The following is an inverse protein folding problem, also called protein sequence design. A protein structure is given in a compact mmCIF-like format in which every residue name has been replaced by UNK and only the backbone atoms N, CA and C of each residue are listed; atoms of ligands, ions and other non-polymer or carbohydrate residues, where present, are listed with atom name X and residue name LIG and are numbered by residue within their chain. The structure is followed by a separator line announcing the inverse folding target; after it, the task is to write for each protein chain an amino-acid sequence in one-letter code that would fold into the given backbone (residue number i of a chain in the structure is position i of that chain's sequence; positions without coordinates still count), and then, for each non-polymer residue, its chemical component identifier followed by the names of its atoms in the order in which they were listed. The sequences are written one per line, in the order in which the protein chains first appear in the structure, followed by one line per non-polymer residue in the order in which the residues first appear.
data_IF_856944632090
#
_entry.id   IF_856944632090
#
_cell.length_a   1.000
_cell.length_b   1.000
_cell.length_c   1.000
_cell.angle_alpha   90.00
_cell.angle_beta   90.00
_cell.angle_gamma   90.00
#
_symmetry.space_group_name_H-M   'P 1'
#
loop_
_entity.id
_entity.type
_entity.pdbx_description
1 polymer ?
#
# COMPACT_ATOMS: atom_id res chain seq x y z
N UNK A 1 1.08 17.04 -24.56
CA UNK A 1 1.65 15.24 -24.48
C UNK A 1 0.56 14.64 -24.18
N UNK A 2 -0.29 13.74 -25.46
CA UNK A 2 -0.75 12.76 -25.23
C UNK A 2 -0.49 12.19 -23.49
N UNK A 3 -1.31 11.61 -23.16
CA UNK A 3 -0.89 11.06 -21.81
C UNK A 3 -1.12 9.43 -22.02
N UNK A 4 0.04 9.23 -22.19
CA UNK A 4 0.33 7.90 -22.20
C UNK A 4 -0.56 6.66 -21.51
N UNK A 5 -1.72 6.08 -21.78
CA UNK A 5 -2.54 5.24 -21.20
C UNK A 5 -2.05 3.90 -20.89
N UNK A 6 -1.67 3.47 -19.32
CA UNK A 6 -1.46 1.94 -18.75
C UNK A 6 -1.95 1.09 -19.53
N UNK A 7 -0.80 0.18 -19.90
CA UNK A 7 -1.45 -0.95 -20.42
C UNK A 7 -1.82 -2.31 -19.14
N UNK A 8 -3.33 -2.10 -19.49
CA UNK A 8 -4.22 -2.82 -18.56
C UNK A 8 -3.68 -4.30 -18.63
N UNK A 9 -3.78 -5.04 -19.73
CA UNK A 9 -3.00 -6.42 -20.03
C UNK A 9 -1.63 -7.23 -19.31
N UNK A 10 -0.79 -6.31 -19.48
CA UNK A 10 0.24 -6.52 -18.54
C UNK A 10 0.29 -6.13 -17.12
N UNK A 11 -1.18 -5.19 -16.80
CA UNK A 11 -0.89 -5.17 -15.25
C UNK A 11 -1.95 -6.71 -14.93
N UNK A 12 -3.06 -7.04 -15.44
CA UNK A 12 -3.36 -8.06 -15.09
C UNK A 12 -2.72 -9.24 -15.36
N UNK A 13 -2.24 -9.49 -16.00
CA UNK A 13 -0.98 -10.49 -16.12
C UNK A 13 0.38 -10.58 -14.71
N UNK A 14 0.67 -9.27 -14.31
CA UNK A 14 1.48 -8.69 -12.89
C UNK A 14 0.75 -9.39 -11.94
N UNK A 15 -0.85 -8.84 -11.89
CA UNK A 15 -1.44 -9.63 -10.32
C UNK A 15 -2.48 -10.68 -10.44
N UNK A 16 -1.81 -11.53 -11.86
CA UNK A 16 -2.92 -12.98 -11.88
C UNK A 16 -4.58 -12.93 -11.77
N UNK A 17 -4.97 -11.53 -12.71
CA UNK A 17 -6.28 -10.82 -13.05
C UNK A 17 -7.11 -11.79 -14.07
N UNK A 18 -7.95 -12.61 -14.32
CA UNK A 18 -8.17 -12.98 -15.63
C UNK A 18 -9.92 -13.00 -15.57
N UNK A 19 -10.31 -11.80 -15.13
CA UNK A 19 -11.39 -11.57 -14.92
C UNK A 19 -11.72 -10.33 -16.26
N UNK A 20 -13.09 -9.76 -16.24
CA UNK A 20 -13.38 -8.93 -17.58
C UNK A 20 -12.46 -7.57 -17.21
N UNK A 21 -13.04 -6.72 -18.24
CA UNK A 21 -12.20 -5.30 -17.79
C UNK A 21 -13.35 -4.11 -17.87
N UNK A 22 -14.72 -4.93 -17.26
CA UNK A 22 -15.85 -4.16 -17.05
C UNK A 22 -15.74 -3.38 -15.51
N UNK A 23 -16.31 -2.02 -15.45
CA UNK A 23 -15.85 -1.02 -14.74
C UNK A 23 -17.41 -1.51 -13.27
N UNK A 24 -17.22 -2.62 -12.74
CA UNK A 24 -18.58 -2.93 -11.89
C UNK A 24 -17.20 -3.32 -10.52
N UNK A 25 -18.52 -3.84 -9.09
CA UNK A 25 -17.69 -3.34 -7.92
C UNK A 25 -16.95 -5.17 -7.82
N UNK A 26 -17.84 -5.68 -8.37
CA UNK A 26 -17.01 -7.32 -8.58
C UNK A 26 -15.54 -7.26 -8.87
N UNK A 27 -15.58 -6.65 -9.83
CA UNK A 27 -14.22 -6.33 -10.49
C UNK A 27 -13.09 -5.26 -9.44
N UNK A 28 -13.88 -4.17 -9.09
CA UNK A 28 -13.20 -3.46 -7.84
C UNK A 28 -12.69 -4.35 -6.82
N UNK A 29 -13.65 -5.12 -6.64
CA UNK A 29 -13.16 -6.38 -5.08
C UNK A 29 -12.17 -7.34 -6.00
N UNK A 30 -12.09 -7.83 -6.95
CA UNK A 30 -11.44 -8.79 -7.60
C UNK A 30 -10.17 -8.17 -7.56
N UNK A 31 -9.80 -6.93 -8.52
CA UNK A 31 -8.66 -6.28 -9.07
C UNK A 31 -8.03 -5.83 -7.08
N UNK A 32 -8.96 -5.30 -6.36
CA UNK A 32 -8.37 -5.14 -5.46
C UNK A 32 -7.66 -6.59 -4.39
N UNK A 33 -8.14 -7.55 -4.40
CA UNK A 33 -7.76 -9.06 -3.54
C UNK A 33 -6.53 -9.05 -4.70
N UNK A 34 -6.07 -9.03 -6.00
CA UNK A 34 -5.24 -9.65 -6.90
C UNK A 34 -4.01 -8.83 -6.77
N UNK A 35 -4.06 -7.34 -6.84
CA UNK A 35 -3.05 -6.59 -6.31
C UNK A 35 -2.67 -7.16 -5.10
N UNK A 36 -3.00 -6.94 -4.15
CA UNK A 36 -2.98 -7.14 -2.78
C UNK A 36 -2.05 -8.42 -2.43
N UNK A 37 -2.22 -9.93 -3.51
CA UNK A 37 -1.48 -11.15 -3.13
C UNK A 37 0.09 -10.49 -4.45
N UNK A 38 -0.26 -9.95 -5.23
CA UNK A 38 0.77 -10.06 -6.35
C UNK A 38 1.81 -9.17 -6.13
N UNK A 39 1.26 -7.90 -5.93
CA UNK A 39 2.67 -6.88 -5.65
C UNK A 39 2.88 -6.42 -4.13
N UNK A 40 4.20 -6.94 -4.01
CA UNK A 40 4.11 -6.74 -2.50
C UNK A 40 4.74 -5.04 -2.10
N UNK A 41 4.26 -4.88 -1.15
CA UNK A 41 4.53 -3.48 -0.10
C UNK A 41 6.01 -3.29 0.16
N UNK A 42 7.07 -2.77 -0.26
CA UNK A 42 8.07 -2.94 -0.07
C UNK A 42 9.02 -1.23 -0.47
N UNK A 43 10.03 -0.68 0.03
CA UNK A 43 10.84 0.73 0.36
C UNK A 43 12.04 0.08 0.14
N UNK A 44 12.48 -0.30 -0.52
CA UNK A 44 14.38 -0.78 -1.02
C UNK A 44 14.30 0.66 -1.85
N UNK A 45 13.81 1.23 -2.59
CA UNK A 45 14.42 2.12 -3.38
C UNK A 45 15.01 3.62 -2.18
N UNK A 46 13.77 3.47 -1.00
CA UNK A 46 14.38 4.63 -0.20
C UNK A 46 15.46 4.05 0.51
N UNK A 47 15.25 2.78 0.35
CA UNK A 47 16.74 2.72 1.87
C UNK A 47 17.78 2.58 1.08
N UNK A 48 18.09 2.21 -0.52
CA UNK A 48 18.88 2.38 -1.50
C UNK A 48 19.31 3.62 -1.79
N UNK A 49 18.32 5.03 -1.22
CA UNK A 49 19.18 6.38 -1.17
C UNK A 49 18.43 6.56 -2.59
N UNK A 50 17.33 5.61 -3.17
CA UNK A 50 16.60 6.28 -4.55
C UNK A 50 15.39 6.59 -4.18
N UNK A 51 15.06 8.40 -4.98
CA UNK A 51 13.77 8.96 -4.25
C UNK A 51 12.55 8.23 -5.17
N UNK A 52 11.60 8.55 -4.53
CA UNK A 52 10.08 7.90 -5.24
C UNK A 52 9.78 9.17 -5.41
N UNK A 53 9.94 10.00 -6.89
CA UNK A 53 10.02 11.32 -7.17
C UNK A 53 8.74 10.99 -8.44
N UNK A 54 8.56 10.21 -9.42
CA UNK A 54 8.05 10.26 -10.31
C UNK A 54 6.43 9.30 -10.42
N UNK A 55 5.43 9.88 -9.85
CA UNK A 55 4.09 9.20 -9.56
C UNK A 55 3.52 9.16 -11.03
N UNK A 56 4.09 9.13 -12.14
CA UNK A 56 3.41 9.04 -13.53
C UNK A 56 2.91 7.61 -13.95
N UNK A 57 2.48 7.18 -14.56
CA UNK A 57 1.82 6.28 -15.29
C UNK A 57 2.86 5.19 -15.86
N UNK A 58 3.63 5.85 -16.65
CA UNK A 58 5.00 5.06 -17.04
C UNK A 58 5.57 5.10 -15.90
N UNK A 59 6.47 5.46 -15.06
CA UNK A 59 7.18 5.37 -13.96
C UNK A 59 7.05 4.22 -13.22
N UNK A 60 5.23 4.15 -12.72
CA UNK A 60 4.93 3.16 -11.76
C UNK A 60 4.55 1.91 -12.51
N UNK A 61 4.37 1.94 -13.72
CA UNK A 61 4.07 0.32 -14.61
C UNK A 61 5.37 0.35 -14.94
N UNK A 62 6.55 0.84 -14.98
CA UNK A 62 8.08 0.10 -15.32
C UNK A 62 8.32 -0.26 -14.23
N UNK A 63 7.76 0.31 -13.22
CA UNK A 63 8.78 -0.04 -11.42
C UNK A 63 7.66 -1.81 -11.36
N UNK A 64 6.52 -1.31 -11.04
CA UNK A 64 5.60 -2.58 -10.15
C UNK A 64 5.09 -3.55 -11.27
N UNK A 65 5.02 -3.20 -12.83
CA UNK A 65 4.61 -4.33 -13.53
C UNK A 65 5.66 -5.07 -14.42
N UNK A 66 6.43 -4.29 -15.51
CA UNK A 66 7.48 -4.56 -15.99
C UNK A 66 8.63 -5.07 -15.25
N UNK A 67 9.62 -4.25 -14.25
CA UNK A 67 10.69 -4.85 -13.33
C UNK A 67 10.25 -5.48 -12.41
N UNK A 68 9.04 -5.94 -11.99
CA UNK A 68 8.30 -6.79 -10.96
C UNK A 68 8.71 -6.81 -9.54
N UNK A 69 8.83 -5.22 -9.76
CA UNK A 69 9.27 -4.35 -7.89
C UNK A 69 7.76 -4.64 -7.35
N UNK A 70 8.08 -4.38 -5.97
CA UNK A 70 6.86 -3.46 -5.10
C UNK A 70 6.98 -2.01 -5.42
N UNK A 71 5.88 -1.16 -4.40
CA UNK A 71 6.43 -0.07 -3.70
C UNK A 71 5.27 0.21 -2.44
N UNK A 72 5.69 1.34 -2.10
CA UNK A 72 4.86 1.63 -1.11
C UNK A 72 3.43 2.22 -1.19
N UNK A 73 2.85 3.17 -0.54
CA UNK A 73 1.30 3.56 -0.77
C UNK A 73 1.24 4.20 -2.18
N UNK A 74 2.59 5.77 -2.13
CA UNK A 74 2.16 6.36 -3.34
C UNK A 74 2.25 5.65 -4.54
N UNK A 75 3.33 4.35 -4.23
CA UNK A 75 3.48 3.64 -5.76
C UNK A 75 1.93 2.75 -6.29
N UNK A 76 1.57 2.07 -4.86
CA UNK A 76 0.53 1.24 -4.71
C UNK A 76 -1.05 1.66 -5.39
N UNK A 77 -1.05 2.86 -4.42
CA UNK A 77 -2.18 3.54 -4.90
C UNK A 77 -2.48 4.19 -5.82
N UNK A 78 -0.99 4.96 -6.35
CA UNK A 78 -0.83 5.47 -7.98
C UNK A 78 -1.38 4.49 -8.98
N UNK A 79 -0.36 3.41 -8.79
CA UNK A 79 -0.61 2.68 -10.04
C UNK A 79 -2.24 1.96 -9.88
N UNK A 80 -2.75 1.51 -8.99
CA UNK A 80 -3.86 1.40 -9.24
C UNK A 80 -5.29 1.64 -9.45
N UNK A 81 -4.97 3.29 -9.02
CA UNK A 81 -5.33 4.46 -9.67
C UNK A 81 -5.47 4.78 -10.72
N UNK A 82 -4.32 4.71 -11.69
CA UNK A 82 -4.53 4.72 -12.86
C UNK A 82 -5.26 3.06 -13.96
N UNK A 83 -5.00 1.80 -13.44
CA UNK A 83 -6.11 1.20 -13.85
C UNK A 83 -7.27 1.17 -13.79
N UNK A 84 -7.89 1.90 -12.39
CA UNK A 84 -9.22 1.67 -12.79
C UNK A 84 -9.92 2.66 -13.43
N UNK A 85 -9.04 4.01 -13.32
CA UNK A 85 -8.87 5.14 -14.99
C UNK A 85 -9.31 4.89 -16.23
N UNK A 86 -8.24 3.93 -16.44
CA UNK A 86 -8.49 3.12 -17.75
C UNK A 86 -9.57 2.25 -17.94
N UNK A 87 -10.50 1.72 -16.46
CA UNK A 87 -11.28 0.64 -16.85
C UNK A 87 -12.76 1.54 -16.87
N UNK A 88 -12.63 3.28 -16.32
CA UNK A 88 -13.92 3.57 -16.62
C UNK A 88 -14.04 3.99 -15.34
N UNK A 89 -13.53 3.82 -14.22
CA UNK A 89 -14.26 4.16 -12.81
C UNK A 89 -13.76 5.19 -12.33
N UNK A 90 -14.59 5.84 -12.00
CA UNK A 90 -14.29 7.62 -11.14
C UNK A 90 -13.16 7.28 -10.17
N UNK A 91 -12.17 7.91 -10.39
CA UNK A 91 -10.81 7.77 -9.10
C UNK A 91 -10.60 9.30 -8.50
N UNK A 92 -10.96 9.64 -7.46
CA UNK A 92 -10.13 10.53 -6.59
C UNK A 92 -9.40 10.00 -5.60
N UNK A 93 -8.04 11.00 -5.75
CA UNK A 93 -6.59 10.84 -5.30
C UNK A 93 -6.74 11.51 -3.82
N UNK A 94 -6.72 10.48 -2.64
CA UNK A 94 -6.50 11.32 -1.10
C UNK A 94 -5.34 11.53 -0.36
N UNK A 95 -5.07 12.14 0.15
CA UNK A 95 -4.10 12.12 1.10
C UNK A 95 -4.11 12.03 2.73
N UNK A 96 -3.60 11.47 3.44
CA UNK A 96 -4.04 10.83 4.82
C UNK A 96 -2.57 10.76 5.66
N UNK A 97 -2.92 10.96 6.88
CA UNK A 97 -2.17 11.39 8.25
C UNK A 97 -1.72 9.93 8.29
N UNK A 98 -0.85 9.02 8.49
CA UNK A 98 -0.87 8.14 9.32
C UNK A 98 -0.71 8.23 11.32
N UNK A 99 -1.72 7.87 11.82
CA UNK A 99 -1.52 7.73 13.42
C UNK A 99 -1.60 6.37 14.08
N UNK A 100 -1.33 5.14 12.92
CA UNK A 100 -0.97 3.72 13.81
C UNK A 100 -0.31 3.83 14.86
N UNK A 101 -0.90 3.33 15.84
CA UNK A 101 0.40 3.22 17.01
C UNK A 101 0.44 4.39 17.89
N UNK A 102 0.20 5.02 17.09
CA UNK A 102 0.40 6.86 18.56
C UNK A 102 -0.58 7.02 18.97
N UNK A 103 0.23 7.31 20.02
CA UNK A 103 -0.48 7.91 21.65
C UNK A 103 -1.75 9.22 21.08
N UNK A 104 -2.59 8.84 22.12
CA UNK A 104 -3.77 10.11 21.38
C UNK A 104 -3.32 11.24 21.54
N UNK A 105 -2.22 12.06 22.45
CA UNK A 105 -1.98 13.40 22.36
C UNK A 105 -0.59 13.29 21.51
N UNK A 106 0.33 12.31 20.43
CA UNK A 106 0.94 12.47 19.62
C UNK A 106 0.61 13.65 19.15
N UNK A 107 1.85 14.72 18.45
CA UNK A 107 2.33 15.41 17.69
C UNK A 107 1.53 14.97 15.96
N UNK A 108 0.66 16.00 15.61
CA UNK A 108 0.07 15.79 14.31
C UNK A 108 0.77 15.23 13.08
N UNK A 109 0.81 14.16 12.42
CA UNK A 109 1.79 13.61 11.75
C UNK A 109 1.75 14.27 10.45
N UNK A 110 2.69 14.11 9.18
CA UNK A 110 2.54 14.25 8.23
C UNK A 110 2.04 13.58 7.07
N UNK A 111 1.68 14.39 6.23
CA UNK A 111 0.33 13.82 5.10
C UNK A 111 1.60 12.91 4.06
N UNK A 112 1.88 11.58 4.80
CA UNK A 112 2.81 10.43 4.00
C UNK A 112 1.83 9.56 3.47
N UNK A 113 0.53 9.67 3.55
CA UNK A 113 -0.76 8.29 2.78
C UNK A 113 -0.96 8.53 1.74
N UNK A 114 -1.45 7.70 0.94
CA UNK A 114 -2.00 8.26 -0.27
C UNK A 114 -3.06 6.98 -0.53
N UNK A 115 -4.26 7.39 -0.94
CA UNK A 115 -5.52 6.24 -0.48
C UNK A 115 -5.94 6.67 -2.13
N UNK A 116 -7.34 6.36 -2.55
CA UNK A 116 -8.23 6.41 -3.17
C UNK A 116 -9.82 6.03 -2.92
N UNK A 117 -10.62 7.27 -3.66
CA UNK A 117 -11.87 7.13 -3.10
C UNK A 117 -12.40 7.03 -5.27
N UNK A 118 -12.89 5.85 -4.76
CA UNK A 118 -13.32 5.17 -6.46
C UNK A 118 -14.97 5.31 -6.65
N UNK A 119 -15.57 6.00 -7.36
CA UNK A 119 -16.36 5.83 -7.96
C UNK A 119 -17.27 4.64 -9.53
N UNK A 120 -17.87 3.74 -8.62
CA UNK A 120 -18.44 2.59 -9.77
C UNK A 120 -19.55 2.86 -10.68
N UNK A 121 -19.59 2.45 -11.37
CA UNK A 121 -20.35 2.93 -12.48
C UNK A 121 -22.03 2.25 -11.77
N UNK A 122 -23.03 2.82 -11.41
CA UNK A 122 -24.47 2.15 -11.14
C UNK A 122 -24.58 1.96 -9.86
N UNK A 123 -23.11 2.37 -9.12
CA UNK A 123 -23.07 2.22 -7.72
C UNK A 123 -23.61 3.95 -6.89
N UNK A 124 -24.75 3.55 -5.86
CA UNK A 124 -24.58 4.58 -4.97
C UNK A 124 -23.25 4.72 -3.95
N UNK A 125 -23.06 6.12 -4.11
CA UNK A 125 -21.63 6.38 -3.15
C UNK A 125 -20.19 6.16 -3.72
N UNK A 126 -19.70 6.38 -3.14
CA UNK A 126 -17.85 5.92 -3.18
C UNK A 126 -17.88 5.27 -2.34
N UNK A 127 -16.47 4.22 -2.59
CA UNK A 127 -15.38 2.99 -1.91
C UNK A 127 -14.30 3.61 -1.55
N UNK A 128 -13.95 3.68 -0.46
CA UNK A 128 -12.41 3.78 0.31
C UNK A 128 -11.59 2.99 -0.21
N UNK A 129 -10.66 2.79 -1.53
CA UNK A 129 -9.62 1.83 -1.82
C UNK A 129 -8.08 1.74 -1.40
N UNK A 130 -7.26 1.17 -0.80
CA UNK A 130 -6.52 1.41 -0.64
C UNK A 130 -5.43 0.01 -0.25
N UNK A 131 -4.25 -0.57 -1.05
CA UNK A 131 -3.91 -1.35 -1.44
C UNK A 131 -1.98 -1.13 -1.27
N UNK A 132 -2.03 -0.35 -0.74
CA UNK A 132 -0.51 0.47 -0.30
C UNK A 132 -0.47 0.82 1.04
N UNK A 133 -1.21 0.34 1.71
CA UNK A 133 -1.01 1.22 3.78
C UNK A 133 0.49 -0.39 4.53
N UNK A 134 0.76 -1.59 3.50
CA UNK A 134 1.54 -2.32 3.75
C UNK A 134 0.55 -3.15 4.57
N UNK A 135 1.30 -4.16 5.90
CA UNK A 135 0.78 -5.33 6.29
C UNK A 135 -0.74 -4.77 6.92
N UNK A 136 -1.41 -3.72 7.01
CA UNK A 136 -2.90 -3.68 7.60
C UNK A 136 -3.11 -3.02 6.46
N UNK A 137 -3.32 -2.45 5.09
CA UNK A 137 -3.59 -2.00 4.00
C UNK A 137 -5.15 -3.15 4.10
N UNK A 138 -6.08 -2.55 3.31
CA UNK A 138 -7.72 -2.51 3.31
C UNK A 138 -7.27 -4.10 2.20
N UNK A 139 -8.20 -5.18 2.58
CA UNK A 139 -8.29 -6.46 1.92
C UNK A 139 -9.14 -6.15 0.84
N UNK A 140 -10.33 -5.17 0.83
CA UNK A 140 -11.26 -5.51 0.00
C UNK A 140 -11.69 -3.77 0.21
N UNK A 141 -12.03 -3.61 -0.82
CA UNK A 141 -13.10 -2.41 -0.99
C UNK A 141 -14.18 -1.86 0.44
N UNK A 142 -13.86 -0.86 0.58
CA UNK A 142 -15.14 -0.68 1.53
C UNK A 142 -16.10 0.60 1.40
N UNK A 143 -16.99 0.39 1.86
CA UNK A 143 -17.78 2.02 1.50
C UNK A 143 -17.52 3.12 2.21
N UNK A 144 -17.23 4.41 1.49
CA UNK A 144 -16.73 5.77 2.43
C UNK A 144 -17.86 6.34 2.76
N UNK A 145 -18.29 5.69 3.96
CA UNK A 145 -19.68 6.29 5.05
C UNK A 145 -18.86 6.01 6.16
N UNK A 146 -19.18 7.01 7.00
CA UNK A 146 -18.69 6.63 8.66
C UNK A 146 -19.69 5.93 9.57
N UNK A 147 -19.45 5.08 10.38
CA UNK A 147 -20.57 4.57 11.43
C UNK A 147 -19.95 3.11 10.95
N UNK A 148 -20.91 2.40 10.04
CA UNK A 148 -20.87 0.95 9.83
C UNK A 148 -19.26 0.16 10.49
N UNK A 149 -19.84 -0.93 10.77
CA UNK A 149 -18.61 -2.03 10.71
C UNK A 149 -18.76 -2.53 9.44
N UNK A 150 -17.76 -2.69 8.40
CA UNK A 150 -17.38 -3.36 7.20
C UNK A 150 -16.49 -4.26 7.60
N UNK A 151 -17.14 -5.76 6.95
CA UNK A 151 -16.07 -6.72 7.19
C UNK A 151 -15.54 -7.08 6.01
N UNK A 152 -14.48 -7.24 5.74
CA UNK A 152 -13.07 -7.64 4.68
C UNK A 152 -12.74 -8.77 4.33
N UNK A 153 -12.01 -8.93 3.19
CA UNK A 153 -11.33 -10.70 3.10
C UNK A 153 -11.27 -10.89 4.53
N UNK A 154 -10.31 -10.16 5.31
CA UNK A 154 -9.90 -10.09 6.75
C UNK A 154 -10.43 -9.66 7.81
N UNK A 155 -9.99 -8.62 8.49
CA UNK A 155 -10.62 -8.22 9.62
C UNK A 155 -11.62 -6.97 9.08
N UNK A 156 -12.44 -6.93 10.14
CA UNK A 156 -13.51 -5.67 10.02
C UNK A 156 -12.69 -4.52 9.87
N UNK A 157 -13.18 -3.42 9.31
CA UNK A 157 -12.81 -2.00 9.10
C UNK A 157 -13.89 -1.55 9.97
N UNK A 158 -13.75 0.35 9.83
CA UNK A 158 -14.60 0.86 10.23
C UNK A 158 -14.19 2.31 9.78
N UNK A 159 -14.78 3.07 9.25
CA UNK A 159 -14.81 4.92 9.11
C UNK A 159 -15.42 5.43 10.22
N UNK A 160 -14.75 6.52 11.14
CA UNK A 160 -15.46 7.26 11.88
C UNK A 160 -15.31 8.63 11.66
N UNK A 161 -16.40 9.42 11.66
CA UNK A 161 -16.27 10.86 11.28
C UNK A 161 -15.32 11.61 12.79
N UNK A 162 -14.22 12.60 11.53
CA UNK A 162 -13.03 13.01 12.61
C UNK A 162 -13.50 14.03 12.28
N UNK A 163 -14.08 14.73 11.89
CA UNK A 163 -14.22 16.21 11.84
C UNK A 163 -15.07 16.35 10.29
N UNK A 164 -15.25 18.07 9.67
CA UNK A 164 -15.64 18.10 8.40
C UNK A 164 -15.01 16.94 7.21
N UNK A 165 -15.36 16.65 6.72
CA UNK A 165 -14.91 15.80 5.15
C UNK A 165 -13.65 15.31 5.40
N UNK A 166 -13.57 14.59 6.94
CA UNK A 166 -12.42 14.12 7.17
C UNK A 166 -12.85 12.71 7.61
N UNK A 167 -12.17 11.45 7.65
CA UNK A 167 -12.32 10.29 8.17
C UNK A 167 -11.35 9.62 8.90
N UNK A 168 -11.41 9.08 9.72
CA UNK A 168 -10.27 8.25 10.38
C UNK A 168 -10.80 6.76 10.17
N UNK A 169 -9.98 5.83 9.46
CA UNK A 169 -9.88 4.13 9.08
C UNK A 169 -9.56 3.69 10.62
N UNK A 170 -10.20 2.88 11.08
CA UNK A 170 -9.59 1.92 11.77
C UNK A 170 -9.45 0.25 11.15
N UNK A 171 -9.00 -0.35 12.10
CA UNK A 171 -9.23 -2.10 11.89
C UNK A 171 -9.22 -2.55 13.06
N UNK A 172 -10.22 -3.76 13.31
CA UNK A 172 -10.41 -4.34 14.76
C UNK A 172 -9.32 -5.61 14.25
N UNK A 173 -7.88 -5.34 15.29
CA UNK A 173 -6.79 -6.02 15.57
C UNK A 173 -7.01 -6.73 16.51
N UNK A 174 -6.64 -7.81 16.45
CA UNK A 174 -6.94 -8.67 17.98
C UNK A 174 -7.58 -8.35 18.85
N UNK A 175 -9.06 -8.31 18.49
CA UNK A 175 -10.12 -7.88 19.24
C UNK A 175 -10.06 -6.26 19.67
N UNK A 176 -9.13 -5.70 19.49
CA UNK A 176 -8.87 -4.23 19.74
C UNK A 176 -9.65 -2.79 18.04
N UNK A 177 -9.91 -2.49 18.54
CA UNK A 177 -9.88 -1.18 17.29
C UNK A 177 -8.54 0.06 17.20
N UNK A 178 -8.02 -0.50 16.16
CA UNK A 178 -6.64 0.44 15.75
C UNK A 178 -6.94 1.42 14.80
N UNK A 179 -6.57 2.73 15.31
CA UNK A 179 -6.47 3.69 14.23
C UNK A 179 -5.31 3.75 13.26
N UNK A 180 -5.36 3.74 12.14
CA UNK A 180 -4.04 3.34 11.24
C UNK A 180 -4.40 4.86 10.59
N UNK A 181 -5.16 5.88 10.11
CA UNK A 181 -4.72 6.69 9.33
C UNK A 181 -6.19 7.82 9.00
N UNK A 182 -5.70 9.30 9.24
CA UNK A 182 -7.02 10.26 9.14
C UNK A 182 -6.53 10.87 7.86
N UNK A 183 -7.44 10.87 6.99
CA UNK A 183 -7.76 11.62 5.79
C UNK A 183 -9.33 12.38 5.45
N UNK A 184 -8.71 13.55 4.39
CA UNK A 184 -9.77 14.22 3.98
C UNK A 184 -10.43 13.51 2.87
N UNK A 185 -11.89 14.09 2.48
CA UNK A 185 -12.20 13.74 0.73
C UNK A 185 -12.02 14.76 -0.27
N UNK A 186 -10.96 15.33 -0.08
CA UNK A 186 -10.11 16.47 -0.79
C UNK A 186 -9.21 16.42 -2.05
N UNK A 187 -9.92 15.75 -3.29
CA UNK A 187 -8.94 15.79 -4.40
C UNK A 187 -7.72 16.11 -4.22
N UNK A 188 -6.01 15.59 -4.22
CA UNK A 188 -4.91 15.76 -4.18
C UNK A 188 -4.76 15.96 -6.18
N UNK A 189 -3.70 17.35 -6.63
CA UNK A 189 -3.44 16.65 -7.69
C UNK A 189 -2.11 16.01 -7.48
N UNK A 190 -1.27 15.33 -8.60
CA UNK A 190 0.12 14.60 -8.23
C UNK A 190 1.50 15.34 -7.70
N UNK A 191 0.83 16.44 -8.38
CA UNK A 191 2.60 17.54 -7.45
C UNK A 191 2.10 16.92 -6.03
N UNK A 192 1.34 17.55 -5.08
CA UNK A 192 0.94 17.43 -4.05
C UNK A 192 1.22 16.31 -3.57
N UNK A 193 0.82 14.70 -3.75
CA UNK A 193 1.27 13.68 -3.79
C UNK A 193 2.97 13.07 -3.95
N UNK A 194 3.37 13.55 -5.25
CA UNK A 194 4.68 13.81 -5.61
C UNK A 194 5.76 14.33 -4.30
N UNK A 195 5.40 15.41 -3.81
CA UNK A 195 5.53 16.08 -3.18
C UNK A 195 5.60 15.38 -1.12
N UNK A 196 4.77 14.53 -0.76
CA UNK A 196 4.69 13.97 0.22
C UNK A 196 5.52 12.60 -0.15
N UNK A 197 5.39 11.99 -1.23
CA UNK A 197 6.29 10.84 -1.72
C UNK A 197 7.97 11.15 -1.81
N UNK A 198 8.07 12.29 -1.97
CA UNK A 198 9.63 13.01 -1.60
C UNK A 198 10.05 13.31 -0.37
N UNK A 199 9.00 13.81 0.30
CA UNK A 199 9.24 13.68 1.93
C UNK A 199 9.39 12.51 2.86
N UNK A 200 8.67 11.23 2.30
CA UNK A 200 8.80 9.85 2.31
C UNK A 200 9.72 9.40 2.13
N UNK A 201 10.27 9.35 1.07
CA UNK A 201 11.41 8.70 0.47
C UNK A 201 12.94 9.32 0.39
N UNK A 202 12.64 10.34 1.40
CA UNK A 202 14.47 11.27 1.02
C UNK A 202 14.21 11.94 2.93
N UNK A 203 13.89 11.48 3.15
CA UNK A 203 13.63 12.91 4.61
C UNK A 203 14.39 11.84 5.49
N UNK A 204 15.42 12.62 6.33
CA UNK A 204 16.53 11.06 7.17
C UNK A 204 15.32 10.65 8.40
N UNK A 205 14.94 10.93 8.57
CA UNK A 205 14.16 10.53 9.56
C UNK A 205 12.59 9.64 9.23
N UNK A 206 12.37 9.82 8.29
CA UNK A 206 11.33 9.00 8.04
C UNK A 206 11.79 7.47 7.83
N UNK A 207 10.28 6.75 8.33
CA UNK A 207 10.86 5.13 8.66
C UNK A 207 10.89 4.17 7.35
N UNK A 208 10.69 5.01 6.34
CA UNK A 208 11.22 4.07 5.11
C UNK A 208 12.14 4.57 4.58
N UNK A 209 13.15 5.64 5.23
CA UNK A 209 14.77 5.21 4.80
C UNK A 209 15.64 5.14 5.74
N UNK A 210 15.25 5.03 7.14
CA UNK A 210 15.91 4.25 8.47
C UNK A 210 15.73 3.04 8.41
N UNK A 211 14.45 2.35 7.77
CA UNK A 211 14.31 0.98 8.09
C UNK A 211 13.51 0.64 6.82
N UNK A 212 14.15 -0.71 6.82
CA UNK A 212 13.37 -1.95 6.07
C UNK A 212 12.14 -2.43 6.55
N UNK A 213 10.88 -2.56 5.31
CA UNK A 213 9.78 -2.75 5.26
C UNK A 213 9.78 -3.34 4.31
N UNK A 214 8.61 -5.12 4.37
CA UNK A 214 8.03 -5.15 3.00
C UNK A 214 6.71 -5.86 3.52
N UNK A 215 5.31 -6.12 2.72
CA UNK A 215 4.36 -6.74 2.68
C UNK A 215 4.08 -7.70 2.19
N UNK A 216 2.97 -8.53 1.78
CA UNK A 216 2.35 -9.53 1.60
C UNK A 216 1.09 -9.76 2.08
N UNK A 217 -0.48 -9.71 1.19
CA UNK A 217 -1.45 -10.13 1.59
C UNK A 217 -2.02 -11.07 0.83
N UNK A 218 -2.04 -12.37 1.19
CA UNK A 218 -2.67 -13.42 0.68
C UNK A 218 -3.85 -13.67 0.97
N UNK A 219 -4.91 -14.16 0.47
CA UNK A 219 -6.43 -14.96 1.00
C UNK A 219 -6.30 -15.39 2.08
N UNK A 220 -4.79 -16.07 3.04
CA UNK A 220 -5.07 -16.60 3.76
C UNK A 220 -4.69 -16.01 5.22
N UNK A 221 -3.20 -15.11 4.90
CA UNK A 221 -2.05 -14.20 5.67
C UNK A 221 -1.92 -12.85 5.41
N UNK A 222 -1.39 -12.40 6.39
CA UNK A 222 -1.01 -11.48 6.11
C UNK A 222 0.56 -11.07 6.60
N UNK A 223 1.40 -11.00 5.93
CA UNK A 223 3.01 -11.10 5.94
C UNK A 223 3.64 -9.65 6.17
N UNK A 224 4.06 -9.95 6.97
CA UNK A 224 4.79 -8.42 7.39
C UNK A 224 6.45 -8.64 7.43
N UNK A 225 7.46 -8.17 7.21
CA UNK A 225 8.75 -8.00 7.44
C UNK A 225 9.29 -6.54 7.86
N UNK A 226 9.69 -6.49 9.06
CA UNK A 226 10.40 -5.30 9.41
C UNK A 226 12.04 -5.11 9.52
N UNK A 227 12.86 -5.04 9.02
CA UNK A 227 14.36 -5.15 9.40
C UNK A 227 14.38 -6.90 8.83
N UNK A 228 14.95 -7.66 10.07
CA UNK A 228 15.02 -8.99 10.51
C UNK A 228 13.80 -9.52 10.63
N UNK A 229 12.96 -8.87 11.26
CA UNK A 229 11.56 -10.01 11.94
C UNK A 229 10.39 -9.82 11.15
N UNK A 230 10.21 -11.37 10.77
CA UNK A 230 8.94 -11.25 9.48
C UNK A 230 8.03 -12.07 10.94
N UNK A 231 7.00 -11.27 10.67
CA UNK A 231 5.15 -11.77 11.34
C UNK A 231 4.84 -11.98 10.12
N UNK A 232 4.36 -13.38 10.36
CA UNK A 232 2.68 -13.96 9.92
C UNK A 232 1.77 -13.97 10.19
N UNK A 233 0.57 -12.80 10.16
CA UNK A 233 -0.68 -13.25 10.72
C UNK A 233 -1.66 -14.19 9.74
N UNK A 234 -1.97 -15.14 10.27
CA UNK A 234 -2.96 -16.03 9.84
C UNK A 234 -4.30 -16.51 10.92
N UNK A 235 -5.32 -17.09 10.39
CA UNK A 235 -6.41 -17.25 10.90
C UNK A 235 -6.38 -18.42 12.57
N UNK A 236 -5.57 -18.90 12.54
CA UNK A 236 -4.94 -20.07 13.54
C UNK A 236 -3.95 -18.98 14.06
N UNK A 237 -3.40 -17.55 14.26
CA UNK A 237 -2.41 -17.35 15.40
C UNK A 237 -1.45 -16.39 14.38
N UNK A 238 -0.50 -15.90 15.33
CA UNK A 238 0.71 -15.14 14.78
C UNK A 238 2.17 -15.88 14.84
N UNK A 239 2.44 -16.13 13.34
CA UNK A 239 3.83 -16.60 13.50
C UNK A 239 5.13 -15.61 13.43
N UNK A 240 5.73 -15.67 14.10
CA UNK A 240 7.20 -14.42 14.29
C UNK A 240 8.61 -15.21 14.35
N UNK A 241 9.08 -14.84 13.17
CA UNK A 241 10.91 -15.33 13.19
C UNK A 241 11.99 -14.28 12.71
N UNK A 242 12.82 -14.43 13.61
CA UNK A 242 13.88 -13.54 13.24
C UNK A 242 14.77 -14.00 11.91
N UNK A 243 15.41 -13.48 11.30
CA UNK A 243 16.35 -13.64 10.37
C UNK A 243 17.79 -13.80 10.71
N UNK A 244 18.58 -14.01 9.95
CA UNK A 244 20.19 -14.40 10.60
C UNK A 244 20.76 -12.86 10.30
N UNK A 245 20.20 -12.50 9.23
CA UNK A 245 20.97 -11.52 8.57
C UNK A 245 20.41 -10.95 7.38
N UNK A 246 21.30 -10.29 6.53
CA UNK A 246 20.83 -9.34 5.36
C UNK A 246 20.76 -10.46 3.96
N UNK A 247 21.64 -11.73 4.32
CA UNK A 247 21.55 -12.70 3.15
C UNK A 247 19.94 -13.16 3.17
N UNK A 248 19.70 -14.05 4.17
CA UNK A 248 18.08 -14.60 4.50
C UNK A 248 17.22 -13.75 4.47
N UNK A 249 17.52 -11.77 4.85
CA UNK A 249 16.67 -11.33 4.70
C UNK A 249 16.05 -11.37 2.85
N UNK A 250 16.99 -10.92 2.41
CA UNK A 250 17.18 -10.62 0.86
C UNK A 250 16.59 -12.34 0.21
N UNK A 251 16.88 -13.70 0.83
CA UNK A 251 16.42 -14.86 0.28
C UNK A 251 14.37 -14.20 0.30
N UNK A 252 14.38 -13.67 1.92
CA UNK A 252 13.00 -13.67 1.76
C UNK A 252 12.47 -12.68 1.00
N UNK A 253 12.71 -11.61 1.13
CA UNK A 253 12.47 -10.64 0.09
C UNK A 253 12.48 -11.49 -1.63
N UNK A 254 13.00 -12.16 -1.89
CA UNK A 254 12.63 -13.02 -3.74
C UNK A 254 11.65 -14.05 -3.44
N UNK A 255 12.41 -15.08 -2.52
CA UNK A 255 11.18 -16.04 -2.56
C UNK A 255 9.63 -16.17 -2.16
N UNK A 256 9.94 -15.32 -1.01
CA UNK A 256 8.36 -15.15 -0.27
C UNK A 256 7.55 -13.79 -0.81
N UNK A 257 8.22 -12.51 -1.08
CA UNK A 257 7.83 -11.59 -1.52
C UNK A 257 7.78 -11.24 -3.05
N UNK A 258 8.30 -12.75 -3.68
CA UNK A 258 8.22 -12.26 -5.09
C UNK A 258 8.75 -11.42 -5.99
N UNK A 259 9.55 -10.63 -5.11
CA UNK A 259 10.73 -9.07 -5.96
C UNK A 259 11.83 -9.74 -6.41
N UNK A 260 11.84 -9.03 -7.78
CA UNK A 260 13.21 -9.14 -8.65
C UNK A 260 13.82 -7.97 -8.41
N UNK A 261 15.04 -8.80 -8.04
CA UNK A 261 16.12 -7.74 -7.39
C UNK A 261 16.94 -7.23 -8.32
N UNK A 262 17.02 -7.50 -9.22
CA UNK A 262 17.91 -7.41 -10.78
C UNK A 262 18.08 -5.90 -10.98
N UNK A 263 19.40 -5.23 -10.73
CA UNK A 263 19.71 -4.17 -11.33
C UNK A 263 19.97 -3.03 -10.19
N UNK A 264 19.61 -3.67 -8.77
CA UNK A 264 19.68 -2.71 -7.50
C UNK A 264 21.58 -2.88 -6.95
N UNK A 265 22.20 -3.52 -7.54
CA UNK A 265 23.52 -3.69 -7.13
C UNK A 265 23.54 -4.48 -6.10
N UNK A 266 24.60 -4.14 -4.74
CA UNK A 266 24.36 -5.42 -3.64
C UNK A 266 23.14 -5.11 -2.57
N UNK A 267 22.27 -5.04 -2.99
CA UNK A 267 20.99 -5.37 -1.74
C UNK A 267 21.56 -5.94 -0.38
N UNK A 268 22.12 -6.98 -0.04
CA UNK A 268 22.49 -7.21 0.93
C UNK A 268 23.42 -6.50 1.75
N UNK A 269 24.15 -5.67 1.21
CA UNK A 269 25.27 -4.87 1.98
C UNK A 269 24.65 -3.60 1.77
N UNK A 270 23.63 -3.14 0.92
CA UNK A 270 22.40 -2.01 1.13
C UNK A 270 21.13 -2.12 2.33
N UNK A 271 21.14 -3.00 2.70
CA UNK A 271 20.00 -3.14 3.84
C UNK A 271 21.00 -3.51 5.24
N UNK A 272 22.08 -4.21 5.48
CA UNK A 272 22.77 -4.30 6.33
C UNK A 272 22.73 -3.79 7.59
N UNK A 273 22.57 -2.42 7.27
CA UNK A 273 22.98 -1.53 8.16
C UNK A 273 21.13 -1.09 8.76
N UNK A 274 19.93 -1.15 8.76
CA UNK A 274 19.01 -1.39 8.66
C UNK A 274 17.90 -2.41 9.46
N UNK A 275 18.59 -3.57 9.36
CA UNK A 275 17.96 -4.87 9.98
C UNK A 275 17.67 -4.90 11.74
N UNK A 276 18.26 -4.12 12.38
CA UNK A 276 17.69 -4.04 13.97
C UNK A 276 17.16 -2.86 14.04
N UNK A 277 16.83 -2.03 13.05
CA UNK A 277 15.72 -0.54 12.97
C UNK A 277 13.67 -1.17 13.39
N UNK A 278 13.93 -1.62 14.59
CA UNK A 278 12.33 -1.34 15.41
C UNK A 278 12.43 0.00 14.67
N UNK A 279 10.87 0.36 13.90
CA UNK A 279 10.12 1.87 14.08
C UNK A 279 9.62 1.71 15.16
N UNK A 280 9.76 3.01 16.06
CA UNK A 280 9.14 3.39 17.11
C UNK A 280 7.25 3.31 17.00
#
# INVERSE_FOLDING_TARGET
MEAMAIDVSAYFTRVGYLGDAIPTLDTLHALHAAHNRSVPFENLDPVLGTPVADLGVEALADKLVRRRRGGYCYEQNGLFGYVLEALGFGVDRLAGRVVWMHEPDAPLPAQTHNVLAVTVPGEDGRFLCDVGFGGQTLSSPIRLVAGPVQQTRHEPYRLVDAGPDTFRLEALVRDQWQALYVFTTEPRPRIDLEVGSWYVSTHPKSIFVVGLSAALVTDEARWNLRGRQLAVHANGGTERMELAGAAEVVGELVNRFGLDLSGLGDVEAGISHVLDITAM
#
